data_IF_471300909784
#
_entry.id   IF_471300909784
#
_cell.length_a   1.000
_cell.length_b   1.000
_cell.length_c   1.000
_cell.angle_alpha   90.00
_cell.angle_beta   90.00
_cell.angle_gamma   90.00
#
_symmetry.space_group_name_H-M   'P 1'
#
loop_
_entity.id
_entity.type
_entity.pdbx_description
1 polymer ?
#
# COMPACT_ATOMS: atom_id res chain seq x y z
N UNK A 1 -12.11 5.08 8.52
CA UNK A 1 -13.32 5.83 8.19
C UNK A 1 -14.10 5.25 7.28
N UNK A 2 -15.49 4.83 6.94
CA UNK A 2 -16.30 4.24 6.38
C UNK A 2 -17.85 4.88 6.57
N UNK A 3 -17.66 5.68 5.38
CA UNK A 3 -18.16 6.94 5.31
C UNK A 3 -20.67 6.65 5.14
N UNK A 4 -20.87 7.03 5.58
CA UNK A 4 -22.17 6.66 6.13
C UNK A 4 -23.38 6.97 4.96
N UNK A 5 -23.21 5.79 4.29
CA UNK A 5 -24.09 5.80 2.68
C UNK A 5 -25.53 4.83 2.96
N UNK A 6 -26.55 6.07 3.45
CA UNK A 6 -27.90 5.82 3.35
C UNK A 6 -28.72 5.16 2.37
N UNK A 7 -28.08 4.81 1.76
CA UNK A 7 -28.69 3.82 0.52
C UNK A 7 -28.50 2.19 0.42
N UNK A 8 -27.23 1.70 1.67
CA UNK A 8 -26.92 0.35 1.62
C UNK A 8 -28.20 -0.40 1.58
N UNK A 9 -28.42 -1.61 1.39
CA UNK A 9 -28.75 -2.59 1.80
C UNK A 9 -28.81 -2.70 3.52
N UNK A 10 -30.23 -3.40 4.43
CA UNK A 10 -30.58 -3.85 5.45
C UNK A 10 -28.79 -4.21 5.98
N UNK A 11 -28.91 -5.29 5.33
CA UNK A 11 -27.11 -6.38 5.89
C UNK A 11 -26.59 -5.51 5.95
N UNK A 12 -26.05 -5.01 4.76
CA UNK A 12 -24.80 -4.20 4.60
C UNK A 12 -24.11 -3.16 5.47
N UNK A 13 -25.67 -2.68 6.06
CA UNK A 13 -25.81 -1.39 7.06
C UNK A 13 -25.58 -1.86 8.31
N UNK A 14 -25.52 -3.36 8.94
CA UNK A 14 -25.78 -3.73 10.18
C UNK A 14 -24.05 -4.27 10.02
N UNK A 15 -23.72 -4.93 8.94
CA UNK A 15 -22.33 -5.09 8.78
C UNK A 15 -21.07 -3.71 9.39
N UNK A 16 -21.50 -2.63 8.49
CA UNK A 16 -20.73 -1.19 8.78
C UNK A 16 -21.15 -1.19 10.43
N UNK A 17 -22.53 -0.91 11.03
CA UNK A 17 -22.56 -0.88 12.55
C UNK A 17 -21.46 -1.91 13.49
N UNK A 18 -21.86 -2.78 12.89
CA UNK A 18 -20.75 -4.30 13.81
C UNK A 18 -19.39 -3.96 13.73
N UNK A 19 -19.07 -3.60 12.30
CA UNK A 19 -17.40 -3.02 12.01
C UNK A 19 -17.10 -1.98 13.21
N UNK A 20 -17.82 -0.87 13.29
CA UNK A 20 -17.92 0.45 14.20
C UNK A 20 -17.91 0.03 15.48
N UNK A 21 -18.65 -0.42 15.76
CA UNK A 21 -18.65 -1.11 17.65
C UNK A 21 -17.74 -1.89 17.75
N UNK A 22 -17.21 -2.85 16.51
CA UNK A 22 -16.04 -3.58 17.25
C UNK A 22 -14.49 -2.28 17.09
N UNK A 23 -14.36 -1.30 16.75
CA UNK A 23 -13.55 -0.12 16.32
C UNK A 23 -13.65 0.62 17.21
N UNK A 24 -14.53 0.59 18.02
CA UNK A 24 -15.05 1.72 19.10
C UNK A 24 -14.31 0.38 20.52
N UNK A 25 -14.49 -0.51 20.23
CA UNK A 25 -14.63 -1.42 21.71
C UNK A 25 -13.26 -1.34 21.46
N UNK A 26 -11.80 -1.26 20.44
CA UNK A 26 -10.75 -1.39 20.66
C UNK A 26 -10.47 -0.10 21.05
N UNK A 27 -10.61 1.00 20.83
CA UNK A 27 -10.40 2.18 21.24
C UNK A 27 -10.46 2.89 23.26
N UNK A 28 -11.87 2.09 23.44
CA UNK A 28 -12.27 2.32 24.70
C UNK A 28 -11.68 1.25 25.71
N UNK A 29 -11.13 0.31 24.75
CA UNK A 29 -10.36 -1.41 25.62
C UNK A 29 -10.96 -2.00 26.92
N UNK A 30 -12.52 -2.10 25.48
CA UNK A 30 -13.28 -2.72 26.52
C UNK A 30 -13.32 -4.32 25.89
N UNK A 31 -12.67 -4.83 24.43
CA UNK A 31 -12.47 -5.88 24.13
C UNK A 31 -11.71 -6.64 25.07
N UNK A 32 -12.05 -7.76 24.83
CA UNK A 32 -11.37 -8.94 25.89
C UNK A 32 -9.54 -9.09 25.03
N UNK A 33 -8.97 -8.70 26.00
CA UNK A 33 -7.93 -8.93 25.84
C UNK A 33 -7.19 -10.12 26.28
N UNK A 34 -6.68 -10.78 25.72
CA UNK A 34 -5.29 -12.19 25.94
C UNK A 34 -4.00 -11.89 26.32
N UNK A 35 -3.63 -12.69 27.42
CA UNK A 35 -1.90 -12.46 27.92
C UNK A 35 -1.54 -13.88 27.67
N UNK A 36 -0.30 -13.57 26.45
CA UNK A 36 0.11 -14.71 25.87
C UNK A 36 1.99 -14.43 26.63
N UNK A 37 2.36 -15.90 27.18
CA UNK A 37 3.58 -15.86 27.39
C UNK A 37 3.99 -15.81 29.01
N UNK A 38 4.69 -14.79 29.09
CA UNK A 38 5.50 -14.06 30.36
C UNK A 38 5.11 -12.50 30.40
N UNK A 39 4.54 -12.28 29.38
CA UNK A 39 3.85 -11.04 29.72
C UNK A 39 2.73 -10.49 31.05
N UNK A 40 2.97 -9.27 31.54
CA UNK A 40 2.41 -8.57 32.55
C UNK A 40 1.12 -8.22 33.00
N UNK A 41 0.73 -8.05 31.66
CA UNK A 41 -0.86 -7.56 31.35
C UNK A 41 -1.21 -8.08 29.99
N UNK A 42 -2.68 -8.33 29.80
CA UNK A 42 -3.55 -8.86 28.74
C UNK A 42 -3.51 -7.69 27.44
N UNK A 43 -2.39 -7.79 26.47
CA UNK A 43 -3.10 -6.89 24.96
C UNK A 43 -3.14 -7.15 24.14
N UNK A 44 -3.33 -8.67 23.67
CA UNK A 44 -3.85 -9.32 22.27
C UNK A 44 -4.95 -9.31 22.46
N UNK A 45 -5.90 -8.57 21.33
CA UNK A 45 -6.59 -9.01 21.20
C UNK A 45 -7.28 -9.96 19.61
N UNK A 46 -8.30 -10.28 20.01
CA UNK A 46 -8.83 -11.15 18.61
C UNK A 46 -9.27 -10.40 17.63
N UNK A 47 -8.96 -10.38 16.19
CA UNK A 47 -9.36 -9.74 15.11
C UNK A 47 -10.25 -11.09 14.03
N UNK A 48 -11.37 -10.18 14.00
CA UNK A 48 -12.37 -11.28 13.61
C UNK A 48 -12.06 -11.90 12.24
N UNK A 49 -12.38 -12.78 11.85
CA UNK A 49 -12.25 -13.98 10.64
C UNK A 49 -12.81 -12.86 9.66
N UNK A 50 -13.82 -12.37 9.25
CA UNK A 50 -14.15 -11.77 8.27
C UNK A 50 -13.57 -10.50 7.86
N UNK A 51 -12.36 -10.15 8.45
CA UNK A 51 -11.66 -9.19 8.55
C UNK A 51 -9.91 -9.38 8.41
N UNK A 52 -9.44 -11.03 7.94
CA UNK A 52 -8.72 -11.82 7.80
C UNK A 52 -8.98 -12.23 6.91
N UNK A 53 -7.49 -12.30 5.76
CA UNK A 53 -7.13 -12.99 5.23
C UNK A 53 -6.18 -14.16 5.60
N UNK A 54 -6.57 -15.06 5.47
CA UNK A 54 -6.47 -16.57 5.64
C UNK A 54 -5.17 -16.95 4.51
N UNK A 55 -3.54 -16.64 4.73
CA UNK A 55 -3.13 -16.91 3.40
C UNK A 55 -1.94 -18.47 3.79
N UNK A 56 -2.10 -19.41 2.69
CA UNK A 56 -0.53 -20.54 3.09
C UNK A 56 0.07 -20.10 1.71
N UNK A 57 1.55 -19.34 1.75
CA UNK A 57 2.31 -19.41 0.88
C UNK A 57 2.40 -17.55 0.52
N UNK A 58 2.83 -17.33 -0.53
CA UNK A 58 3.27 -15.63 -0.71
C UNK A 58 2.21 -14.57 -0.60
N UNK A 59 2.11 -13.61 0.37
CA UNK A 59 0.93 -13.15 0.96
C UNK A 59 0.53 -11.56 -0.13
N UNK A 60 1.81 -11.32 -0.55
CA UNK A 60 1.40 -10.56 -1.97
C UNK A 60 0.19 -11.11 -2.58
N UNK A 61 0.99 -12.56 -3.22
CA UNK A 61 -0.03 -12.58 -4.50
C UNK A 61 -1.53 -13.21 -4.28
N UNK A 62 -1.58 -13.62 -2.74
CA UNK A 62 -3.00 -13.96 -2.40
C UNK A 62 -3.59 -12.43 -1.71
N UNK A 63 -3.06 -11.45 -1.41
CA UNK A 63 -3.88 -10.22 -1.30
C UNK A 63 -4.00 -10.14 -2.86
N UNK A 64 -3.43 -9.47 -3.55
CA UNK A 64 -3.93 -9.15 -4.43
C UNK A 64 -4.64 -9.97 -5.81
N UNK A 65 -4.69 -11.25 -5.72
CA UNK A 65 -5.36 -12.24 -6.23
C UNK A 65 -7.06 -12.38 -5.48
N UNK A 66 -7.39 -12.19 -4.23
CA UNK A 66 -8.26 -11.20 -3.44
C UNK A 66 -8.65 -10.37 -3.39
N UNK A 67 -8.76 -9.08 -3.60
CA UNK A 67 -8.49 -7.95 -4.24
C UNK A 67 -8.84 -7.44 -5.78
N UNK A 68 -7.80 -8.34 -6.72
CA UNK A 68 -7.56 -7.91 -8.06
C UNK A 68 -8.41 -9.11 -8.44
N UNK A 69 -9.60 -9.45 -8.21
CA UNK A 69 -10.31 -10.86 -9.01
C UNK A 69 -10.27 -10.68 -10.68
N UNK A 70 -9.69 -11.92 -11.00
CA UNK A 70 -9.42 -12.07 -12.62
C UNK A 70 -9.01 -10.63 -12.53
N UNK A 71 -8.11 -9.88 -12.26
CA UNK A 71 -7.21 -9.11 -12.80
C UNK A 71 -6.39 -8.99 -14.65
N UNK A 72 -6.05 -10.08 -15.14
CA UNK A 72 -5.50 -10.22 -16.58
C UNK A 72 -6.68 -9.96 -17.06
N UNK A 73 -7.83 -10.08 -16.94
CA UNK A 73 -9.09 -9.68 -18.00
C UNK A 73 -9.76 -8.48 -17.63
N UNK A 74 -9.36 -7.81 -16.60
CA UNK A 74 -10.10 -6.44 -16.05
C UNK A 74 -9.05 -5.06 -15.95
N UNK A 75 -7.47 -5.50 -16.13
CA UNK A 75 -6.64 -4.58 -16.18
C UNK A 75 -6.63 -3.46 -17.14
N UNK A 76 -7.90 -3.60 -18.23
CA UNK A 76 -7.88 -2.42 -19.42
C UNK A 76 -8.97 -1.73 -18.51
N UNK A 77 -10.31 -1.97 -17.58
CA UNK A 77 -11.03 -1.46 -17.33
C UNK A 77 -10.43 0.15 -16.05
N UNK A 78 -10.48 1.36 -16.39
CA UNK A 78 -11.06 2.36 -15.26
C UNK A 78 -11.85 1.40 -13.96
N UNK A 79 -13.07 1.48 -14.63
CA UNK A 79 -14.30 0.99 -13.76
C UNK A 79 -13.70 0.20 -12.26
N UNK A 80 -13.52 -1.11 -12.78
CA UNK A 80 -12.70 -2.37 -12.17
C UNK A 80 -11.26 -1.67 -11.27
N UNK A 81 -10.48 -0.59 -11.88
CA UNK A 81 -8.99 -0.43 -11.13
C UNK A 81 -10.17 0.37 -9.95
N UNK A 82 -10.54 1.36 -10.57
CA UNK A 82 -10.98 2.65 -9.16
C UNK A 82 -11.75 2.46 -8.11
N UNK A 83 -12.84 1.02 -8.29
CA UNK A 83 -13.11 0.66 -7.06
C UNK A 83 -12.19 0.30 -6.33
N UNK A 84 -11.38 -0.32 -6.93
CA UNK A 84 -10.37 -1.26 -5.46
C UNK A 84 -9.11 -0.99 -5.12
N UNK A 85 -8.51 -0.76 -4.27
CA UNK A 85 -7.39 -0.50 -3.44
C UNK A 85 -6.99 -1.26 -2.54
N UNK A 86 -5.49 -1.58 -2.59
CA UNK A 86 -4.38 -2.25 -1.49
C UNK A 86 -3.82 -0.70 -0.62
N UNK A 87 -4.01 -0.71 0.84
CA UNK A 87 -3.44 0.08 1.31
C UNK A 87 -2.64 -0.75 2.49
N UNK A 88 -1.67 0.03 2.60
CA UNK A 88 -0.43 -0.82 3.45
C UNK A 88 0.10 0.37 4.30
N UNK A 89 0.74 -0.42 5.71
CA UNK A 89 1.15 0.49 6.80
C UNK A 89 2.40 1.75 6.23
N UNK A 90 3.47 0.74 5.61
CA UNK A 90 4.57 0.85 5.00
C UNK A 90 5.01 0.91 3.18
N UNK A 91 5.56 2.27 3.17
CA UNK A 91 6.01 2.24 1.33
C UNK A 91 6.22 1.01 1.14
N UNK A 92 7.87 0.71 1.98
CA UNK A 92 8.63 -0.40 1.36
C UNK A 92 7.35 -1.85 0.84
N UNK A 93 6.36 -2.23 1.77
CA UNK A 93 5.30 -2.97 1.36
C UNK A 93 4.40 -2.76 -0.38
N UNK A 94 3.90 -1.56 -0.06
CA UNK A 94 3.30 -0.91 -1.26
C UNK A 94 4.29 -1.05 -2.72
N UNK A 95 5.44 -0.44 -2.42
CA UNK A 95 6.59 -1.11 -3.40
C UNK A 95 6.34 -2.29 -3.96
N UNK A 96 6.63 -3.50 -2.83
CA UNK A 96 6.49 -4.85 -3.11
C UNK A 96 5.12 -5.18 -4.10
N UNK A 97 4.39 -4.29 -3.31
CA UNK A 97 2.22 -5.02 -3.66
C UNK A 97 2.72 -4.10 -5.46
N UNK A 98 3.55 -3.39 -5.40
CA UNK A 98 2.93 -2.45 -6.73
C UNK A 98 3.65 -2.89 -8.21
N UNK A 99 5.33 -3.43 -7.43
CA UNK A 99 5.55 -4.01 -8.55
C UNK A 99 5.22 -5.32 -8.79
N UNK A 100 4.86 -6.21 -7.98
CA UNK A 100 4.23 -7.36 -8.48
C UNK A 100 2.82 -7.12 -9.37
N UNK A 101 2.19 -6.46 -8.88
CA UNK A 101 0.73 -5.91 -10.05
C UNK A 101 1.27 -5.64 -11.51
N UNK A 102 2.49 -4.72 -11.07
CA UNK A 102 2.62 -4.04 -12.59
C UNK A 102 3.88 -5.81 -13.17
N UNK A 103 3.95 -6.70 -12.59
CA UNK A 103 4.98 -7.40 -13.09
C UNK A 103 3.33 -8.70 -14.02
N UNK A 104 2.24 -8.24 -13.36
CA UNK A 104 1.01 -9.04 -14.13
C UNK A 104 0.33 -8.72 -15.15
N UNK A 105 0.96 -7.14 -15.40
CA UNK A 105 0.45 -6.24 -16.62
C UNK A 105 1.32 -6.73 -17.93
N UNK A 106 0.56 -7.52 -19.06
CA UNK A 106 0.89 -8.03 -20.32
C UNK A 106 1.61 -6.62 -20.66
N UNK A 107 2.81 -7.06 -21.68
CA UNK A 107 3.48 -6.30 -22.56
C UNK A 107 5.13 -5.30 -21.53
N UNK A 108 5.95 -4.55 -22.38
CA UNK A 108 7.14 -4.30 -22.04
C UNK A 108 7.26 -3.16 -20.80
N UNK A 109 8.29 -3.44 -19.85
CA UNK A 109 8.41 -2.49 -18.88
C UNK A 109 9.29 -0.95 -19.83
N UNK A 110 8.77 -0.37 -19.45
CA UNK A 110 9.98 1.14 -19.79
C UNK A 110 9.98 1.53 -18.57
N UNK A 111 11.24 1.59 -18.57
CA UNK A 111 11.90 2.34 -17.38
C UNK A 111 12.20 3.88 -17.44
N UNK A 112 11.80 5.04 -16.67
CA UNK A 112 12.44 6.32 -16.43
C UNK A 112 13.61 6.12 -15.40
N UNK A 113 14.31 7.27 -15.94
CA UNK A 113 15.76 6.96 -14.94
C UNK A 113 15.24 9.04 -14.75
N UNK A 114 15.76 9.17 -13.43
CA UNK A 114 15.86 10.90 -13.30
C UNK A 114 16.57 11.03 -13.80
N UNK A 115 16.57 12.87 -13.89
CA UNK A 115 18.39 13.12 -14.00
C UNK A 115 19.20 13.58 -13.19
N UNK A 116 20.47 13.14 -13.09
CA UNK A 116 21.03 13.02 -12.35
C UNK A 116 22.17 14.18 -12.67
N UNK A 117 21.63 15.61 -12.36
CA UNK A 117 22.15 16.65 -13.15
C UNK A 117 21.99 17.90 -11.62
N UNK A 118 22.78 18.06 -10.91
CA UNK A 118 22.55 19.72 -10.24
C UNK A 118 22.03 21.39 -11.33
N UNK A 119 20.90 21.96 -11.11
CA UNK A 119 20.52 23.08 -12.18
C UNK A 119 21.99 23.85 -10.89
N UNK A 120 22.86 24.27 -11.80
CA UNK A 120 24.30 25.44 -11.32
C UNK A 120 23.13 26.31 -11.27
N UNK A 121 23.27 26.66 -10.01
CA UNK A 121 22.66 27.92 -9.61
C UNK A 121 23.64 29.36 -9.86
N UNK A 122 23.24 30.60 -9.63
CA UNK A 122 24.35 31.49 -10.25
C UNK A 122 25.12 32.30 -9.53
N UNK A 123 25.58 31.16 -7.98
CA UNK A 123 26.61 31.07 -7.07
C UNK A 123 27.32 29.75 -7.65
N UNK A 124 28.39 30.12 -8.28
CA UNK A 124 29.58 29.43 -9.12
C UNK A 124 30.37 28.79 -7.85
N UNK A 125 30.01 28.07 -7.03
CA UNK A 125 30.76 26.58 -5.93
C UNK A 125 31.28 26.12 -7.06
N UNK A 126 32.43 26.44 -7.38
CA UNK A 126 33.31 24.64 -8.05
C UNK A 126 32.72 23.41 -7.00
N UNK A 127 33.13 22.63 -8.04
CA UNK A 127 33.15 20.97 -7.46
C UNK A 127 32.01 20.44 -7.28
N UNK A 128 30.56 21.00 -7.54
CA UNK A 128 28.87 20.19 -7.20
C UNK A 128 29.38 18.79 -7.13
N UNK A 129 30.13 18.18 -8.31
CA UNK A 129 29.98 17.20 -8.91
C UNK A 129 31.08 16.44 -7.96
N UNK A 130 31.59 16.86 -7.14
CA UNK A 130 32.56 16.36 -6.27
C UNK A 130 31.53 16.27 -4.68
N UNK A 131 30.84 16.96 -4.34
CA UNK A 131 30.15 16.95 -3.13
C UNK A 131 29.12 16.25 -3.43
N UNK A 132 28.08 15.70 -4.78
CA UNK A 132 26.99 15.11 -5.20
C UNK A 132 27.71 14.53 -5.95
N UNK A 133 27.94 12.94 -5.89
CA UNK A 133 28.46 11.97 -6.99
C UNK A 133 26.86 11.31 -7.22
N UNK A 134 26.74 10.92 -8.38
CA UNK A 134 25.40 10.43 -9.17
C UNK A 134 24.88 8.98 -8.33
N UNK A 135 25.90 8.45 -7.49
CA UNK A 135 25.18 7.45 -6.84
C UNK A 135 24.56 8.22 -5.55
N UNK A 136 24.90 9.19 -4.83
CA UNK A 136 24.51 10.11 -3.98
C UNK A 136 23.18 10.81 -4.49
N UNK A 137 22.83 11.33 -5.56
CA UNK A 137 21.94 11.84 -6.16
C UNK A 137 20.62 11.01 -6.64
N UNK A 138 20.99 9.35 -7.02
CA UNK A 138 20.16 8.16 -7.17
C UNK A 138 19.72 7.42 -6.08
N UNK A 139 20.23 7.72 -5.02
CA UNK A 139 19.94 7.32 -3.51
C UNK A 139 18.62 8.57 -3.17
N UNK A 140 18.43 9.77 -3.62
CA UNK A 140 17.76 10.35 -2.89
C UNK A 140 16.14 9.96 -3.29
N UNK A 141 15.56 9.43 -2.38
CA UNK A 141 14.33 9.19 -2.03
C UNK A 141 13.61 10.29 -0.89
N UNK A 142 12.82 10.96 -1.53
CA UNK A 142 12.13 12.37 -1.58
C UNK A 142 10.64 11.98 -1.64
N UNK A 143 9.64 12.17 -0.07
CA UNK A 143 8.45 11.68 -0.47
C UNK A 143 7.65 13.03 -1.13
N UNK A 144 6.25 12.42 -1.50
CA UNK A 144 5.72 12.93 -2.72
C UNK A 144 6.13 13.15 -4.37
N UNK A 145 7.41 12.24 -4.16
CA UNK A 145 8.48 12.59 -5.66
C UNK A 145 9.10 10.61 -6.09
N UNK A 146 8.90 10.44 -7.38
CA UNK A 146 9.01 9.87 -8.01
C UNK A 146 10.69 9.09 -7.41
N UNK A 147 11.12 7.89 -7.46
CA UNK A 147 12.38 7.33 -6.74
C UNK A 147 12.98 7.44 -8.83
N UNK A 148 14.61 7.22 -8.22
CA UNK A 148 15.40 7.42 -9.10
C UNK A 148 15.10 7.09 -10.45
N UNK A 149 14.20 5.69 -9.93
CA UNK A 149 14.10 4.37 -10.83
C UNK A 149 12.45 4.14 -11.10
N UNK A 150 11.97 4.71 -12.27
CA UNK A 150 9.81 4.92 -12.63
C UNK A 150 10.01 3.64 -13.45
N UNK A 151 9.24 2.90 -13.34
CA UNK A 151 8.81 1.47 -14.49
C UNK A 151 7.55 1.58 -14.75
N UNK A 152 7.34 1.70 -15.80
CA UNK A 152 6.31 1.57 -16.34
C UNK A 152 5.49 0.67 -17.20
N UNK A 153 4.50 0.25 -17.30
CA UNK A 153 3.59 -0.33 -17.99
C UNK A 153 2.55 0.16 -19.30
N UNK A 154 2.47 -0.06 -20.22
CA UNK A 154 0.55 0.34 -20.94
C UNK A 154 -0.29 -0.49 -20.30
N UNK A 155 -0.91 0.35 -19.50
CA UNK A 155 -2.73 -0.13 -19.08
C UNK A 155 -3.34 -0.06 -20.09
#
# INVERSE_FOLDING_TARGET
>A
MRIFYPSLQVDAQNEVDMFAKWVLSIGDGTLPAERRGSEREATWITIPEDLLLRVEGDKVVALVSEVYLDFLLNYRDPTYLSSRAIVCPNNAIVDDVNNYVLSLVPGDIVQYLSRDVIAKSSEHIPDFDVLYPTEFLNSIDANNFPTHKLELKKG
#
